data_IF_143374758076
#
_entry.id   IF_143374758076
#
_cell.length_a   1.000
_cell.length_b   1.000
_cell.length_c   1.000
_cell.angle_alpha   90.00
_cell.angle_beta   90.00
_cell.angle_gamma   90.00
#
_symmetry.space_group_name_H-M   'P 1'
#
loop_
_entity.id
_entity.type
_entity.pdbx_description
1 polymer ?
#
# COMPACT_ATOMS: atom_id res chain seq x y z
N UNK A 1 -4.60 -18.81 15.87
CA UNK A 1 -3.80 -18.39 17.10
C UNK A 1 -3.72 -17.39 17.87
N UNK A 2 -4.48 -17.49 19.13
CA UNK A 2 -4.77 -15.94 19.65
C UNK A 2 -3.39 -15.85 21.09
N UNK A 3 -2.80 -14.24 20.43
CA UNK A 3 -2.04 -13.86 21.35
C UNK A 3 -2.21 -13.87 22.39
N UNK A 4 -1.99 -13.49 23.37
CA UNK A 4 -2.06 -12.81 25.14
C UNK A 4 -1.92 -11.40 25.23
N UNK A 5 -0.46 -10.94 24.56
CA UNK A 5 -0.36 -9.81 24.78
C UNK A 5 1.13 -9.68 23.62
N UNK A 6 1.17 -7.89 23.22
CA UNK A 6 1.96 -7.64 22.16
C UNK A 6 3.36 -8.49 22.19
N UNK A 7 4.27 -8.53 23.40
CA UNK A 7 5.52 -9.39 23.58
C UNK A 7 5.56 -11.06 23.24
N UNK A 8 3.82 -11.53 23.18
CA UNK A 8 3.77 -12.89 22.37
C UNK A 8 4.22 -13.26 20.92
N UNK A 9 3.86 -12.06 20.17
CA UNK A 9 4.04 -12.19 18.77
C UNK A 9 5.39 -12.19 18.74
N UNK A 10 6.27 -10.96 19.09
CA UNK A 10 7.76 -11.30 19.24
C UNK A 10 8.43 -12.65 19.62
N UNK A 11 8.03 -12.90 20.78
CA UNK A 11 8.47 -14.42 21.18
C UNK A 11 8.58 -15.20 19.94
N UNK A 12 6.96 -15.32 19.37
CA UNK A 12 7.37 -16.58 18.71
C UNK A 12 7.78 -16.36 16.80
N UNK A 13 7.94 -15.03 16.58
CA UNK A 13 9.14 -14.93 15.50
C UNK A 13 10.27 -14.93 16.27
N UNK A 14 10.97 -14.64 16.93
CA UNK A 14 12.62 -14.96 17.30
C UNK A 14 12.54 -16.56 17.50
N UNK A 15 11.53 -17.27 17.51
CA UNK A 15 11.78 -18.56 17.15
C UNK A 15 12.00 -19.10 15.88
N UNK A 16 11.78 -18.20 15.44
CA UNK A 16 11.60 -18.66 13.37
C UNK A 16 12.83 -17.73 13.24
N UNK A 17 14.20 -18.15 13.35
CA UNK A 17 15.37 -17.46 12.59
C UNK A 17 15.39 -16.95 11.30
N UNK A 18 14.86 -18.39 10.92
CA UNK A 18 14.98 -18.56 9.29
C UNK A 18 13.74 -17.73 8.46
N UNK A 19 12.87 -17.45 8.75
CA UNK A 19 11.63 -17.05 8.51
C UNK A 19 11.75 -15.81 7.54
N UNK A 20 10.96 -16.54 6.03
CA UNK A 20 11.64 -15.63 5.22
C UNK A 20 9.96 -15.24 4.68
N UNK A 21 8.97 -15.66 4.67
CA UNK A 21 7.59 -15.08 4.69
C UNK A 21 6.90 -15.11 5.78
N UNK A 22 6.12 -13.89 5.60
CA UNK A 22 5.27 -14.02 7.05
C UNK A 22 3.84 -13.28 6.25
N UNK A 23 2.58 -14.00 6.55
CA UNK A 23 1.43 -13.71 6.42
C UNK A 23 0.67 -13.40 7.80
N UNK A 24 0.33 -12.11 8.21
CA UNK A 24 -0.64 -11.81 9.30
C UNK A 24 -1.90 -11.40 8.84
N UNK A 25 -2.71 -11.98 9.57
CA UNK A 25 -4.44 -11.67 9.28
C UNK A 25 -4.91 -11.37 10.39
N UNK A 26 -5.54 -10.32 10.86
CA UNK A 26 -5.56 -9.69 12.19
C UNK A 26 -7.33 -9.44 12.04
N UNK A 27 -7.96 -9.39 13.32
CA UNK A 27 -9.49 -8.89 13.05
C UNK A 27 -9.46 -8.60 14.50
N UNK A 28 -10.73 -7.89 15.15
CA UNK A 28 -10.95 -7.26 15.78
C UNK A 28 -11.16 -7.24 17.29
N UNK A 29 -10.78 -8.43 17.63
CA UNK A 29 -10.86 -9.33 18.97
C UNK A 29 -9.37 -10.04 19.50
N UNK A 30 -8.52 -8.90 19.52
CA UNK A 30 -6.77 -9.11 20.02
C UNK A 30 -6.35 -8.50 20.80
N UNK A 31 -6.05 -8.99 21.84
CA UNK A 31 -5.51 -8.04 23.00
C UNK A 31 -4.03 -7.78 22.54
N UNK A 32 -3.59 -7.99 21.40
CA UNK A 32 -2.34 -7.39 20.40
C UNK A 32 -2.87 -5.99 20.12
N UNK A 33 -2.45 -4.91 21.01
CA UNK A 33 -2.41 -3.44 20.82
C UNK A 33 -1.48 -3.05 19.22
N UNK A 34 -0.60 -3.64 19.42
CA UNK A 34 0.88 -3.51 18.70
C UNK A 34 1.47 -4.52 18.26
N UNK A 35 1.52 -4.63 16.61
CA UNK A 35 2.42 -5.74 16.36
C UNK A 35 3.54 -5.34 16.08
N UNK A 36 4.45 -5.78 16.64
CA UNK A 36 6.14 -5.68 16.19
C UNK A 36 6.53 -6.38 15.43
N UNK A 37 6.87 -6.26 14.10
CA UNK A 37 7.15 -7.04 13.19
C UNK A 37 8.76 -6.64 12.82
N UNK A 38 10.17 -7.03 13.64
CA UNK A 38 11.06 -6.90 13.81
C UNK A 38 12.09 -8.47 13.44
N UNK A 39 12.03 -8.83 11.82
CA UNK A 39 13.07 -10.36 11.29
C UNK A 39 13.57 -10.00 10.48
N UNK A 40 14.79 -9.76 10.93
CA UNK A 40 16.13 -9.37 9.39
C UNK A 40 16.07 -10.72 8.44
N UNK A 41 15.77 -11.77 8.39
CA UNK A 41 15.71 -12.55 7.79
C UNK A 41 14.18 -12.49 6.55
N UNK A 42 13.15 -12.27 7.11
CA UNK A 42 11.95 -11.57 6.36
C UNK A 42 12.38 -11.33 5.17
N UNK A 43 11.82 -11.34 3.73
CA UNK A 43 11.88 -11.01 2.50
C UNK A 43 10.51 -10.59 2.25
N UNK A 44 9.18 -10.92 2.58
CA UNK A 44 7.90 -11.15 1.96
C UNK A 44 6.92 -11.25 3.28
N UNK A 45 6.59 -9.68 3.24
CA UNK A 45 5.25 -9.60 4.48
C UNK A 45 4.33 -9.26 3.67
N UNK A 46 3.09 -9.98 4.28
CA UNK A 46 1.88 -9.72 3.71
C UNK A 46 0.83 -8.98 5.24
N UNK A 47 0.07 -8.02 5.20
CA UNK A 47 -0.84 -7.97 6.17
C UNK A 47 -2.33 -7.86 5.52
N UNK A 48 -3.14 -8.13 6.26
CA UNK A 48 -4.16 -7.90 5.93
C UNK A 48 -5.19 -7.58 7.26
N UNK A 49 -5.55 -6.09 7.23
CA UNK A 49 -6.29 -5.75 8.69
C UNK A 49 -7.44 -5.09 7.96
N UNK A 50 -7.82 -5.44 6.78
CA UNK A 50 -9.04 -4.83 6.27
C UNK A 50 -11.00 -5.40 6.70
N UNK A 51 -10.87 -6.06 7.83
CA UNK A 51 -12.18 -7.06 7.95
C UNK A 51 -12.93 -6.90 9.42
N UNK A 52 -12.06 -5.37 10.26
CA UNK A 52 -12.62 -5.26 11.63
C UNK A 52 -14.07 -4.70 11.41
N UNK A 53 -14.17 -4.79 12.53
CA UNK A 53 -15.99 -4.46 12.70
C UNK A 53 -16.07 -3.02 13.48
N UNK A 54 -15.09 -2.83 14.07
CA UNK A 54 -14.89 -1.40 14.99
C UNK A 54 -13.53 -1.32 14.96
N UNK A 55 -13.13 0.20 15.35
CA UNK A 55 -11.61 0.94 15.29
C UNK A 55 -11.49 0.70 17.06
N UNK A 56 -10.51 0.14 17.71
CA UNK A 56 -9.69 0.30 19.13
C UNK A 56 -9.51 2.15 19.23
N UNK A 57 -10.23 1.93 20.70
CA UNK A 57 -10.07 3.54 21.11
C UNK A 57 -8.97 3.91 21.29
N UNK A 58 -8.05 2.98 21.43
CA UNK A 58 -6.47 3.00 21.91
C UNK A 58 -5.46 3.16 20.64
N UNK A 59 -4.81 3.14 20.76
CA UNK A 59 -3.45 3.06 19.76
C UNK A 59 -3.03 1.62 19.30
N UNK A 60 -3.39 1.34 18.08
CA UNK A 60 -3.48 0.27 17.51
C UNK A 60 -2.83 -0.06 16.37
N UNK A 61 -1.52 -0.82 15.77
CA UNK A 61 -1.04 -0.73 14.67
C UNK A 61 -0.23 -1.86 14.54
N UNK A 62 1.05 -1.53 13.55
CA UNK A 62 2.26 -2.02 13.43
C UNK A 62 3.39 -1.40 13.06
N UNK A 63 4.50 -1.76 14.07
CA UNK A 63 5.81 -1.28 14.02
C UNK A 63 6.77 -2.33 13.14
N UNK A 64 6.79 -2.40 11.88
CA UNK A 64 7.50 -2.94 10.77
C UNK A 64 9.08 -2.52 11.02
N UNK A 65 10.05 -3.20 11.72
CA UNK A 65 11.81 -2.94 11.12
C UNK A 65 12.61 -4.45 9.94
N UNK A 66 12.51 -4.44 9.27
CA UNK A 66 12.31 -5.37 8.39
C UNK A 66 13.68 -5.11 7.28
N UNK A 67 14.81 -5.16 7.31
CA UNK A 67 15.98 -4.41 6.59
C UNK A 67 15.89 -5.88 5.29
N UNK A 68 15.77 -6.62 5.27
CA UNK A 68 15.70 -7.54 4.12
C UNK A 68 14.75 -7.65 3.36
N UNK A 69 13.42 -6.76 3.78
CA UNK A 69 12.00 -7.01 2.88
C UNK A 69 12.02 -6.52 1.50
N UNK A 70 11.79 -7.49 0.69
CA UNK A 70 11.79 -7.26 -0.81
C UNK A 70 9.79 -7.13 -1.44
N UNK A 71 9.85 -7.90 -0.85
CA UNK A 71 7.95 -7.61 -0.85
C UNK A 71 6.96 -7.60 0.04
N UNK A 72 6.38 -6.41 -0.01
CA UNK A 72 5.46 -5.50 1.41
C UNK A 72 4.43 -5.58 0.29
N UNK A 73 3.19 -6.48 1.08
CA UNK A 73 1.81 -5.93 0.74
C UNK A 73 0.76 -6.09 2.14
N UNK A 74 0.26 -4.84 2.25
CA UNK A 74 -0.58 -4.09 3.13
C UNK A 74 -1.83 -3.70 2.32
N UNK A 75 -3.10 -4.43 3.38
CA UNK A 75 -3.98 -3.54 3.55
C UNK A 75 -4.46 -3.39 5.13
N UNK A 76 -4.68 -2.53 5.38
CA UNK A 76 -5.34 -1.52 6.20
C UNK A 76 -6.02 -0.37 6.55
N UNK A 77 -7.40 -0.58 6.89
CA UNK A 77 -8.37 0.20 7.25
C UNK A 77 -8.51 0.40 8.30
N UNK A 78 -7.95 0.03 9.73
CA UNK A 78 -8.61 0.62 10.63
C UNK A 78 -7.21 0.96 11.69
N UNK A 79 -6.13 0.71 11.66
CA UNK A 79 -4.53 1.27 12.29
C UNK A 79 -4.65 2.87 12.45
N UNK A 80 -4.35 3.07 13.40
CA UNK A 80 -4.28 4.61 13.48
C UNK A 80 -2.74 4.90 14.04
N UNK A 81 -1.44 3.89 14.30
CA UNK A 81 0.14 3.52 14.13
C UNK A 81 0.28 2.77 12.48
N UNK A 82 0.96 3.23 11.88
CA UNK A 82 1.88 2.29 11.17
C UNK A 82 3.06 2.95 11.43
N UNK A 83 4.05 2.11 11.14
CA UNK A 83 5.46 2.65 11.49
C UNK A 83 6.49 1.86 10.79
N UNK A 84 6.81 2.08 9.54
CA UNK A 84 7.89 1.23 8.83
C UNK A 84 9.54 2.40 8.91
N UNK A 85 10.46 1.27 8.85
CA UNK A 85 11.83 1.22 9.08
C UNK A 85 13.03 0.41 8.51
N UNK A 86 13.47 0.56 8.43
CA UNK A 86 14.72 0.38 7.36
C UNK A 86 14.33 -0.76 6.51
N UNK A 87 13.27 -0.54 5.47
CA UNK A 87 12.83 -1.33 4.00
C UNK A 87 14.08 -0.96 2.73
N UNK A 88 15.42 -0.49 2.96
CA UNK A 88 15.84 -0.57 2.08
C UNK A 88 16.07 -1.18 1.20
N UNK A 89 15.73 -2.86 1.01
CA UNK A 89 15.63 -3.39 0.06
C UNK A 89 14.29 -4.25 -0.88
N UNK A 90 13.41 -3.05 -0.35
CA UNK A 90 11.95 -2.95 -0.74
C UNK A 90 11.77 -3.14 -2.77
N UNK A 91 11.70 -4.29 -3.44
CA UNK A 91 11.39 -3.98 -4.34
C UNK A 91 10.20 -3.86 -5.02
N UNK A 92 8.84 -4.33 -4.27
CA UNK A 92 7.73 -4.28 -4.49
C UNK A 92 6.60 -3.99 -3.33
N UNK A 93 5.67 -3.22 -3.57
CA UNK A 93 4.77 -2.40 -2.16
C UNK A 93 3.45 -2.72 -3.10
N UNK A 94 2.59 -3.54 -2.52
CA UNK A 94 1.42 -2.95 -2.54
C UNK A 94 0.56 -2.62 -1.17
N UNK A 95 -0.09 -1.32 -1.41
CA UNK A 95 -0.07 -0.61 -0.32
C UNK A 95 -1.62 -0.23 -0.08
N UNK A 96 -2.47 -0.63 0.95
CA UNK A 96 -4.10 -0.27 0.62
C UNK A 96 -4.18 0.43 2.18
N UNK A 97 -4.46 1.49 2.26
CA UNK A 97 -4.33 2.29 3.65
C UNK A 97 -5.15 3.32 3.85
N UNK A 98 -5.66 3.69 5.01
CA UNK A 98 -6.85 4.63 5.53
C UNK A 98 -5.68 5.73 6.39
N UNK A 99 -4.83 5.48 6.93
CA UNK A 99 -4.51 5.89 7.89
C UNK A 99 -3.68 7.18 7.56
N UNK A 100 -3.50 8.22 8.20
CA UNK A 100 -3.05 9.80 8.14
C UNK A 100 -1.50 9.73 8.65
N UNK A 101 -1.26 8.73 9.07
CA UNK A 101 0.30 8.79 9.88
C UNK A 101 1.19 7.72 8.33
N UNK A 102 1.33 8.41 6.93
CA UNK A 102 1.55 7.89 6.32
C UNK A 102 3.08 8.34 5.87
N UNK A 103 3.84 9.13 6.22
CA UNK A 103 5.11 9.80 6.47
C UNK A 103 6.09 8.63 6.62
N UNK A 104 6.22 7.97 7.55
CA UNK A 104 6.76 6.49 7.78
C UNK A 104 7.18 5.44 6.53
N UNK A 105 5.76 5.67 6.09
CA UNK A 105 6.16 4.34 4.63
C UNK A 105 6.22 4.50 3.52
N UNK A 106 5.78 6.64 3.41
CA UNK A 106 6.19 6.55 2.07
C UNK A 106 8.14 7.33 2.55
N UNK A 107 8.52 7.25 3.67
CA UNK A 107 9.97 7.41 3.95
C UNK A 107 10.71 6.09 3.36
N UNK A 108 10.02 5.08 3.50
CA UNK A 108 10.86 3.88 3.12
C UNK A 108 10.32 2.89 1.79
N UNK A 109 9.95 3.84 1.16
CA UNK A 109 9.08 3.50 -0.22
C UNK A 109 10.64 4.03 -1.51
N UNK A 110 10.96 4.02 -0.81
CA UNK A 110 12.41 5.00 -1.86
C UNK A 110 13.39 4.37 -3.24
N UNK A 111 13.58 2.94 -2.19
CA UNK A 111 14.20 1.78 -3.38
C UNK A 111 13.13 0.92 -4.40
N UNK A 112 11.95 1.60 -4.22
CA UNK A 112 10.73 0.68 -5.04
C UNK A 112 10.74 0.83 -6.30
N UNK A 113 10.77 -0.65 -7.11
CA UNK A 113 10.35 -0.43 -8.37
C UNK A 113 8.88 -0.56 -8.90
N UNK A 114 8.16 -1.32 -8.03
CA UNK A 114 6.42 -1.70 -8.53
C UNK A 114 5.81 -1.13 -7.35
N UNK A 115 5.58 -0.07 -7.57
CA UNK A 115 4.22 0.16 -6.22
C UNK A 115 2.81 -0.32 -6.72
N UNK A 116 1.80 -0.45 -5.93
CA UNK A 116 0.71 -0.01 -6.01
C UNK A 116 0.19 0.54 -4.73
N UNK A 117 -0.32 1.80 -4.96
CA UNK A 117 -0.95 2.56 -3.87
C UNK A 117 -2.92 2.96 -3.97
N UNK A 118 -3.71 2.54 -2.70
CA UNK A 118 -4.73 3.17 -2.51
C UNK A 118 -4.90 3.20 -0.98
N UNK A 119 -4.43 4.86 -1.06
CA UNK A 119 -4.85 5.43 0.29
C UNK A 119 -5.12 6.86 0.43
N UNK A 120 -5.92 7.33 1.24
CA UNK A 120 -6.47 8.74 1.72
C UNK A 120 -5.30 9.32 2.52
N UNK A 121 -4.48 9.24 1.46
CA UNK A 121 -3.16 10.34 2.30
C UNK A 121 -3.79 11.35 1.69
N UNK A 122 -4.09 11.96 2.74
CA UNK A 122 -4.57 13.61 2.73
C UNK A 122 -4.25 14.70 2.60
N UNK A 123 -2.43 14.74 3.39
CA UNK A 123 -2.04 16.11 3.62
C UNK A 123 -0.20 14.98 3.97
N UNK A 124 0.82 15.67 3.09
CA UNK A 124 1.92 15.04 2.69
C UNK A 124 2.77 16.09 2.71
N UNK A 125 3.43 16.27 3.68
CA UNK A 125 4.92 17.13 3.72
C UNK A 125 5.79 16.34 2.79
N UNK A 126 5.49 16.74 1.61
CA UNK A 126 6.29 16.06 0.24
C UNK A 126 7.46 16.29 0.41
N UNK A 127 8.66 16.23 0.89
CA UNK A 127 10.26 16.30 1.00
C UNK A 127 10.61 16.14 -0.77
N UNK A 128 11.24 16.58 -1.30
CA UNK A 128 11.57 16.38 -2.66
C UNK A 128 12.33 15.39 -2.25
N UNK A 129 12.37 14.53 -3.50
CA UNK A 129 13.14 12.78 -2.79
C UNK A 129 12.63 11.81 -2.55
N UNK A 130 11.22 12.03 -2.10
CA UNK A 130 10.29 10.85 -1.42
C UNK A 130 10.26 9.58 -2.17
N UNK A 131 10.37 9.30 -3.66
CA UNK A 131 10.34 8.36 -4.44
C UNK A 131 11.45 8.44 -5.17
N UNK A 132 11.87 6.99 -5.17
CA UNK A 132 13.46 7.40 -5.53
C UNK A 132 14.01 7.31 -7.04
N UNK A 133 14.71 7.17 -7.46
CA UNK A 133 14.88 7.42 -9.15
C UNK A 133 14.36 5.68 -9.69
N UNK A 134 13.91 4.58 -8.79
CA UNK A 134 13.99 3.60 -9.18
C UNK A 134 12.10 2.86 -10.10
N UNK A 135 11.48 3.80 -9.17
CA UNK A 135 10.21 3.33 -9.37
C UNK A 135 9.84 3.29 -11.28
N UNK A 136 9.67 2.09 -11.61
CA UNK A 136 9.74 2.01 -13.43
C UNK A 136 7.75 1.55 -13.01
N UNK A 137 6.90 0.73 -12.37
CA UNK A 137 5.42 0.55 -12.44
C UNK A 137 4.91 1.24 -11.50
N UNK A 138 3.89 2.03 -11.59
CA UNK A 138 3.23 2.47 -10.87
C UNK A 138 1.72 2.08 -11.12
N UNK A 139 0.54 1.54 -10.26
CA UNK A 139 -0.45 1.54 -9.93
C UNK A 139 -1.01 2.20 -8.90
N UNK A 140 -2.51 3.30 -9.11
CA UNK A 140 -3.06 4.56 -8.52
C UNK A 140 -4.20 4.08 -8.29
N UNK A 141 -4.83 4.05 -7.03
CA UNK A 141 -6.45 4.65 -6.40
C UNK A 141 -6.74 5.94 -7.16
N UNK A 142 -8.21 6.25 -7.82
CA UNK A 142 -8.56 7.14 -8.06
C UNK A 142 -9.55 7.62 -7.17
N UNK A 143 -9.48 6.79 -5.68
CA UNK A 143 -10.88 6.58 -4.73
C UNK A 143 -10.34 7.94 -4.07
N UNK A 144 -9.09 8.89 -3.84
CA UNK A 144 -9.10 9.55 -2.73
C UNK A 144 -8.65 11.06 -3.90
N UNK A 145 -9.32 12.15 -2.56
CA UNK A 145 -9.62 13.50 -3.37
C UNK A 145 -8.35 13.72 -4.30
N UNK A 146 -6.85 13.81 -3.26
CA UNK A 146 -6.03 14.27 -3.66
C UNK A 146 -4.98 13.30 -4.66
N UNK A 147 -5.24 12.26 -5.05
CA UNK A 147 -5.00 11.39 -5.71
C UNK A 147 -4.09 12.03 -7.00
N UNK A 148 -4.42 12.92 -8.11
CA UNK A 148 -4.04 13.49 -9.24
C UNK A 148 -2.97 14.29 -8.24
N UNK A 149 -2.98 15.34 -7.18
CA UNK A 149 -1.93 15.90 -6.55
C UNK A 149 -0.42 15.21 -6.21
N UNK A 150 -1.17 13.76 -5.62
CA UNK A 150 -0.06 12.64 -5.14
C UNK A 150 0.61 12.12 -7.10
N UNK A 151 0.19 11.99 -7.94
CA UNK A 151 0.26 11.34 -9.18
C UNK A 151 1.34 12.41 -9.79
N UNK A 152 0.75 13.80 -9.55
CA UNK A 152 1.64 14.75 -10.48
C UNK A 152 2.91 15.07 -9.16
N UNK A 153 3.09 14.50 -7.83
CA UNK A 153 4.25 14.76 -7.80
C UNK A 153 5.13 13.52 -7.93
N UNK A 154 4.62 12.14 -7.63
CA UNK A 154 5.27 11.17 -7.87
C UNK A 154 5.89 10.88 -9.48
N UNK A 155 5.09 11.44 -10.68
CA UNK A 155 5.60 11.56 -11.50
C UNK A 155 6.49 12.69 -11.96
N UNK A 156 6.92 13.63 -11.14
CA UNK A 156 7.89 14.76 -11.20
C UNK A 156 8.95 13.89 -10.93
N UNK A 157 9.17 12.94 -9.20
CA UNK A 157 10.43 12.58 -9.20
C UNK A 157 10.73 11.02 -9.70
N UNK A 158 9.95 10.24 -10.21
CA UNK A 158 9.64 9.03 -11.23
C UNK A 158 10.23 8.89 -12.58
N UNK A 159 11.71 9.66 -13.06
CA UNK A 159 12.01 9.84 -14.16
C UNK A 159 12.11 8.53 -14.75
N UNK A 160 12.33 7.82 -14.55
CA UNK A 160 12.31 5.85 -15.18
C UNK A 160 11.19 5.04 -15.20
N UNK A 161 9.43 6.02 -14.67
CA UNK A 161 8.41 5.35 -14.57
C UNK A 161 8.26 5.30 -16.13
N UNK A 162 7.57 3.75 -16.69
CA UNK A 162 7.32 2.71 -18.17
C UNK A 162 6.20 2.62 -17.59
N UNK A 163 5.79 2.44 -16.55
CA UNK A 163 3.93 1.96 -16.29
C UNK A 163 3.20 2.63 -15.34
N UNK A 164 2.26 3.32 -16.04
CA UNK A 164 1.64 4.63 -15.31
C UNK A 164 -0.03 3.26 -15.46
N UNK A 165 -0.61 2.52 -14.29
CA UNK A 165 -1.81 2.65 -14.26
C UNK A 165 -2.89 2.81 -13.29
N UNK A 166 -3.98 3.20 -13.12
CA UNK A 166 -4.81 4.14 -12.60
C UNK A 166 -6.03 3.41 -12.44
N UNK A 167 -6.23 3.03 -11.24
CA UNK A 167 -7.98 1.85 -10.94
C UNK A 167 -8.50 2.77 -10.00
N UNK A 168 -9.71 3.17 -10.85
CA UNK A 168 -11.12 3.57 -10.34
C UNK A 168 -11.51 2.43 -9.64
N UNK A 169 -12.07 2.85 -8.15
CA UNK A 169 -12.42 1.77 -6.97
C UNK A 169 -13.95 2.37 -7.10
N UNK A 170 -14.68 1.61 -7.67
CA UNK A 170 -16.37 1.63 -7.38
C UNK A 170 -16.52 1.69 -5.89
N UNK A 171 -17.16 2.68 -5.84
CA UNK A 171 -18.03 3.04 -4.17
C UNK A 171 -18.51 1.45 -3.96
N UNK A 172 -18.53 1.08 -3.18
CA UNK A 172 -19.36 -0.35 -2.83
C UNK A 172 -20.52 0.66 -1.92
N UNK A 173 -21.25 1.73 -3.00
CA UNK A 173 -22.50 1.74 -2.51
C UNK A 173 -23.44 1.03 -3.13
N UNK A 174 -24.27 0.39 -1.39
CA UNK A 174 -24.88 -0.93 -2.45
C UNK A 174 -26.37 -0.40 -2.61
N UNK A 175 -26.62 1.11 -3.13
CA UNK A 175 -27.66 1.68 -3.31
C UNK A 175 -27.46 2.30 -5.00
N UNK A 176 -26.36 2.62 -5.58
CA UNK A 176 -26.57 3.10 -7.30
C UNK A 176 -26.19 2.34 -8.21
N UNK A 177 -27.14 1.04 -8.81
CA UNK A 177 -26.31 0.79 -10.10
C UNK A 177 -25.68 1.62 -10.86
N UNK A 178 -24.36 1.58 -11.15
CA UNK A 178 -23.53 2.52 -12.15
C UNK A 178 -22.53 1.63 -12.65
N UNK A 179 -22.52 1.80 -14.43
CA UNK A 179 -21.59 1.41 -15.34
C UNK A 179 -20.07 1.40 -14.83
N UNK A 180 -19.34 0.58 -15.07
CA UNK A 180 -18.02 -0.10 -14.81
C UNK A 180 -17.47 0.81 -15.84
N UNK A 181 -16.03 1.82 -15.61
CA UNK A 181 -15.23 2.18 -16.74
C UNK A 181 -14.19 2.51 -16.36
N UNK A 182 -13.41 1.29 -17.17
CA UNK A 182 -12.07 1.03 -16.52
C UNK A 182 -11.16 1.37 -17.22
N UNK A 183 -10.52 2.77 -16.74
CA UNK A 183 -9.58 3.57 -17.80
C UNK A 183 -8.44 2.97 -17.43
N UNK A 184 -7.79 2.00 -18.17
CA UNK A 184 -6.24 2.11 -18.01
C UNK A 184 -5.17 3.17 -18.69
N UNK A 185 -4.61 4.47 -18.67
CA UNK A 185 -4.06 5.29 -18.72
C UNK A 185 -2.04 4.36 -19.10
N UNK A 186 -2.18 4.30 -19.96
CA UNK A 186 -0.64 3.78 -20.07
C UNK A 186 0.49 5.54 -20.07
N UNK A 187 1.17 5.48 -19.38
CA UNK A 187 1.71 6.54 -19.66
C UNK A 187 3.09 6.29 -20.78
N UNK A 188 3.33 6.13 -21.77
CA UNK A 188 4.87 6.27 -22.17
C UNK A 188 5.80 7.16 -22.45
N UNK A 189 6.81 7.53 -21.99
CA UNK A 189 7.32 8.12 -22.18
C UNK A 189 8.47 7.79 -23.20
N UNK A 190 8.17 8.98 -24.46
CA UNK A 190 8.49 8.81 -25.65
C UNK A 190 9.57 10.18 -26.09
N UNK A 191 10.78 10.32 -26.16
CA UNK A 191 11.48 11.62 -26.33
C UNK A 191 11.25 12.78 -25.53
N UNK A 192 11.47 12.13 -24.64
CA UNK A 192 11.22 13.37 -23.00
C UNK A 192 9.88 13.61 -23.03
N UNK A 193 8.80 13.49 -23.69
CA UNK A 193 7.80 13.74 -23.48
C UNK A 193 6.89 12.78 -22.77
N UNK A 194 6.00 13.30 -21.95
CA UNK A 194 5.16 11.65 -21.29
C UNK A 194 3.56 12.61 -22.21
N UNK A 195 4.12 10.80 -23.25
CA UNK A 195 2.54 10.38 -23.56
C UNK A 195 1.64 9.97 -23.31
N UNK A 196 0.57 10.27 -23.12
CA UNK A 196 -0.88 9.57 -22.24
C UNK A 196 -1.19 8.79 -22.93
N UNK A 197 -0.93 7.45 -23.37
CA UNK A 197 -2.02 6.93 -24.02
C UNK A 197 -3.79 6.47 -23.10
N UNK A 198 -4.48 7.07 -23.35
CA UNK A 198 -5.94 6.43 -22.98
C UNK A 198 -6.43 5.36 -23.88
N UNK A 199 -6.57 4.12 -22.96
CA UNK A 199 -7.31 2.90 -23.82
C UNK A 199 -8.15 2.76 -22.73
N UNK A 200 -10.07 3.74 -23.11
CA UNK A 200 -10.75 3.49 -22.41
C UNK A 200 -11.90 2.29 -22.91
N UNK A 201 -11.69 0.68 -21.94
CA UNK A 201 -12.81 0.11 -22.14
C UNK A 201 -14.06 0.42 -21.57
N UNK A 202 -14.86 0.27 -22.11
CA UNK A 202 -16.11 0.71 -22.10
C UNK A 202 -16.98 -1.39 -21.31
N UNK A 203 -16.59 -1.55 -20.29
CA UNK A 203 -17.87 -2.46 -20.66
C UNK A 203 -18.71 -2.45 -20.15
N UNK A 204 -19.70 -2.80 -21.38
CA UNK A 204 -21.07 -2.70 -21.56
C UNK A 204 -21.45 -4.10 -20.55
N UNK A 205 -22.32 -3.88 -19.51
CA UNK A 205 -23.15 -5.43 -19.20
C UNK A 205 -23.82 -5.67 -20.20
N UNK A 206 -23.36 -7.07 -20.21
CA UNK A 206 -24.40 -8.03 -21.15
C UNK A 206 -25.78 -8.21 -20.31
N UNK A 207 -26.51 -7.46 -20.33
CA UNK A 207 -28.01 -7.67 -20.87
C UNK A 207 -28.28 -9.00 -21.45
N UNK A 208 -28.68 -10.37 -21.12
CA UNK A 208 -29.26 -11.44 -21.50
C UNK A 208 -27.94 -12.46 -21.08
N UNK A 209 -28.50 -13.36 -20.24
CA UNK A 209 -28.83 -14.35 -20.46
C UNK A 209 -29.62 -15.04 -19.02
#
# INVERSE_FOLDING_TARGET
MKFSCDESVQRLLSICPVLEDLVVRRSTYTSVEIFTINVSTLSSLSIDYSRAVSQPARVHGFVINVPSLRYLNIRDHFSNLLMFTNMRELVKANVEVVCNQSESLIGSLTAVRHLSLCSKISNIPYHRDTFGFFLEHLELCTCCTEWWNLLTRILKDAPRLRVLKLKSVESRDWRVTTVANRFELLAIYDDGMLKLHACMYICVPNKYM
#
